data_IF_755738980259
#
_entry.id   IF_755738980259
#
_cell.length_a   1.000
_cell.length_b   1.000
_cell.length_c   1.000
_cell.angle_alpha   90.00
_cell.angle_beta   90.00
_cell.angle_gamma   90.00
#
_symmetry.space_group_name_H-M   'P 1'
#
loop_
_entity.id
_entity.type
_entity.pdbx_description
1 polymer ?
#
# COMPACT_ATOMS: atom_id res chain seq x y z
N UNK A 1 -8.10 39.91 4.13
CA UNK A 1 -9.09 39.10 4.60
C UNK A 1 -8.05 37.64 4.59
N UNK A 2 -8.47 37.09 6.04
CA UNK A 2 -7.52 35.72 6.01
C UNK A 2 -8.15 34.60 4.84
N UNK A 3 -7.48 34.42 3.91
CA UNK A 3 -7.68 33.09 3.02
C UNK A 3 -8.17 31.89 4.05
N UNK A 4 -9.75 31.41 4.48
CA UNK A 4 -9.80 30.50 4.90
C UNK A 4 -9.64 29.83 4.21
N UNK A 5 -8.78 28.95 4.95
CA UNK A 5 -8.49 27.02 4.29
C UNK A 5 -9.96 26.28 4.38
N UNK A 6 -10.63 26.37 3.21
CA UNK A 6 -11.66 25.29 3.36
C UNK A 6 -10.89 23.67 3.34
N UNK A 7 -10.93 23.33 4.65
CA UNK A 7 -10.65 21.83 4.98
C UNK A 7 -11.63 20.78 4.69
N UNK A 8 -12.95 21.35 3.95
CA UNK A 8 -14.09 20.57 4.66
C UNK A 8 -13.79 19.17 3.59
N UNK A 9 -12.86 19.21 2.01
CA UNK A 9 -12.99 18.36 1.28
C UNK A 9 -11.56 17.46 1.74
N UNK A 10 -11.04 17.69 2.78
CA UNK A 10 -9.55 17.12 3.30
C UNK A 10 -9.82 15.55 4.06
N UNK A 11 -9.49 14.53 3.29
CA UNK A 11 -10.05 13.10 3.83
C UNK A 11 -8.90 13.25 5.36
N UNK A 12 -9.66 12.91 6.14
CA UNK A 12 -8.96 12.94 7.55
C UNK A 12 -7.83 11.54 7.74
N UNK A 13 -7.05 11.86 8.34
CA UNK A 13 -5.81 10.66 7.63
C UNK A 13 -6.10 9.43 9.48
N UNK A 14 -6.37 8.12 8.89
CA UNK A 14 -6.42 7.32 9.91
C UNK A 14 -5.76 6.74 10.24
N UNK A 15 -4.40 6.79 9.37
CA UNK A 15 -3.43 6.13 9.33
C UNK A 15 -3.25 4.90 8.52
N UNK A 16 -4.09 4.97 7.77
CA UNK A 16 -3.75 4.15 6.27
C UNK A 16 -3.41 5.06 5.32
N UNK A 17 -2.98 4.51 3.96
CA UNK A 17 -2.56 4.98 2.79
C UNK A 17 -2.20 6.33 2.84
N UNK A 18 -0.78 6.52 3.76
CA UNK A 18 -0.43 7.41 4.11
C UNK A 18 0.70 8.42 3.21
N UNK A 19 0.66 8.03 2.18
CA UNK A 19 1.28 8.70 1.07
C UNK A 19 0.37 9.23 0.02
N UNK A 20 -0.62 9.00 -0.24
CA UNK A 20 -1.59 9.59 -0.69
C UNK A 20 -1.97 10.75 -0.04
N UNK A 21 -2.76 10.58 0.89
CA UNK A 21 -2.58 11.68 2.51
C UNK A 21 -1.64 12.53 2.14
N UNK A 22 -0.39 12.24 2.51
CA UNK A 22 0.64 13.24 2.50
C UNK A 22 1.33 13.71 0.79
N UNK A 23 0.50 13.30 -0.25
CA UNK A 23 0.55 14.09 -1.13
C UNK A 23 -0.36 15.23 -1.57
N UNK A 24 -1.72 15.12 -0.76
CA UNK A 24 -2.85 16.08 -0.49
C UNK A 24 -2.37 17.18 0.40
N UNK A 25 -1.76 16.87 1.45
CA UNK A 25 -1.09 17.33 2.75
C UNK A 25 0.24 18.32 2.32
N UNK A 26 1.05 17.91 1.38
CA UNK A 26 1.39 19.03 0.74
C UNK A 26 1.09 19.85 -0.48
N UNK A 27 0.01 19.22 -1.15
CA UNK A 27 -0.34 20.24 -2.28
C UNK A 27 -0.78 21.45 -1.45
N UNK A 28 -1.78 21.11 -0.13
CA UNK A 28 -2.17 22.41 0.76
C UNK A 28 -1.51 23.35 1.27
N UNK A 29 0.04 22.65 1.63
CA UNK A 29 1.02 23.70 2.60
C UNK A 29 1.92 24.57 0.57
N UNK A 30 2.18 23.55 -0.23
CA UNK A 30 2.16 24.61 -1.23
C UNK A 30 1.28 26.11 -1.95
N UNK A 31 0.14 25.52 -1.49
CA UNK A 31 -0.90 26.52 -2.14
C UNK A 31 -1.31 27.65 -1.41
N UNK A 32 -0.67 27.61 0.03
CA UNK A 32 -0.87 28.33 1.39
C UNK A 32 0.89 29.18 1.67
N UNK A 33 1.70 28.95 1.10
CA UNK A 33 3.10 29.08 1.17
C UNK A 33 3.64 28.69 2.54
N UNK A 34 3.88 27.82 2.94
CA UNK A 34 4.04 27.33 4.32
C UNK A 34 4.76 26.01 4.32
N UNK A 35 5.15 25.25 3.33
CA UNK A 35 5.32 23.78 2.82
C UNK A 35 7.29 24.02 3.15
N UNK A 36 7.48 24.96 3.24
CA UNK A 36 9.54 24.97 3.56
C UNK A 36 9.02 25.53 5.12
N UNK A 37 8.61 25.99 5.66
CA UNK A 37 8.19 25.82 7.64
C UNK A 37 8.18 24.50 7.39
N UNK A 38 6.97 24.02 7.43
CA UNK A 38 6.80 21.87 7.40
C UNK A 38 7.82 21.39 7.23
N UNK A 39 8.75 22.18 6.03
CA UNK A 39 10.06 20.74 6.09
C UNK A 39 11.09 21.30 6.65
N UNK A 40 11.43 22.31 7.39
CA UNK A 40 11.71 23.44 8.43
C UNK A 40 13.16 23.45 7.17
N UNK A 41 13.03 23.75 5.86
CA UNK A 41 14.02 24.47 4.80
C UNK A 41 13.96 26.21 5.29
N UNK A 42 12.78 26.36 5.88
CA UNK A 42 12.71 27.80 6.09
C UNK A 42 12.58 27.96 8.06
N UNK A 43 13.99 28.01 8.28
CA UNK A 43 14.43 28.01 9.67
C UNK A 43 13.54 29.25 10.28
N UNK A 44 13.42 29.29 11.56
CA UNK A 44 12.21 30.30 12.54
C UNK A 44 13.81 31.49 12.67
N UNK A 45 13.35 32.90 12.16
CA UNK A 45 14.18 34.18 11.93
C UNK A 45 14.60 34.60 13.11
N UNK A 46 15.80 35.55 12.96
CA UNK A 46 16.18 36.13 14.42
C UNK A 46 15.32 37.78 14.72
N UNK A 47 14.78 38.08 13.93
CA UNK A 47 14.59 39.09 13.63
C UNK A 47 13.06 39.40 14.02
N UNK A 48 12.53 40.02 15.23
CA UNK A 48 11.44 40.20 15.62
C UNK A 48 10.41 39.94 14.80
N UNK A 49 10.33 41.39 14.15
CA UNK A 49 9.30 41.24 12.90
C UNK A 49 8.77 40.04 11.76
N UNK A 50 10.16 39.61 11.19
CA UNK A 50 9.84 38.13 10.92
C UNK A 50 9.39 36.72 11.48
N UNK A 51 10.16 37.17 12.65
CA UNK A 51 9.93 35.52 13.68
C UNK A 51 8.21 35.84 13.78
N UNK A 52 7.44 36.89 14.16
CA UNK A 52 5.84 37.24 14.18
C UNK A 52 5.27 36.40 13.58
N UNK A 53 5.79 36.19 11.96
CA UNK A 53 5.33 36.07 10.75
C UNK A 53 5.21 34.81 10.43
N UNK A 54 6.50 34.37 10.72
CA UNK A 54 6.91 33.06 10.48
C UNK A 54 6.34 31.93 11.78
N UNK A 55 5.90 32.61 13.33
CA UNK A 55 4.70 31.91 14.15
C UNK A 55 3.76 31.87 14.07
N UNK A 56 3.12 32.88 12.97
CA UNK A 56 1.72 32.48 12.38
C UNK A 56 1.47 31.69 11.44
N UNK A 57 2.56 31.70 10.55
CA UNK A 57 2.54 31.08 9.08
C UNK A 57 2.76 29.35 9.94
N UNK A 58 3.57 28.93 10.73
CA UNK A 58 3.80 27.63 12.05
C UNK A 58 2.52 27.19 12.29
N UNK A 59 1.90 28.10 12.86
CA UNK A 59 0.88 27.26 13.60
C UNK A 59 -0.83 27.43 12.76
N UNK A 60 -0.38 28.15 11.71
CA UNK A 60 -1.48 27.59 10.66
C UNK A 60 -1.20 26.53 9.87
N UNK A 61 0.55 26.03 9.75
CA UNK A 61 0.74 24.72 9.38
C UNK A 61 0.10 23.69 10.70
N UNK A 62 0.51 24.25 11.67
CA UNK A 62 -0.06 22.78 12.65
C UNK A 62 -1.37 22.72 12.65
N UNK A 63 -2.33 24.17 12.64
CA UNK A 63 -3.69 23.97 12.54
C UNK A 63 -3.97 22.75 11.20
N UNK A 64 -3.65 22.90 10.43
CA UNK A 64 -4.14 22.12 8.99
C UNK A 64 -3.81 20.68 9.20
N UNK A 65 -2.03 19.83 9.75
CA UNK A 65 -1.80 18.92 10.60
C UNK A 65 -2.77 18.41 11.20
N UNK A 66 -3.13 19.17 12.19
CA UNK A 66 -4.07 18.81 13.42
C UNK A 66 -5.57 18.37 12.85
N UNK A 67 -6.19 19.36 12.34
CA UNK A 67 -7.29 19.67 11.80
C UNK A 67 -7.50 18.07 10.53
N UNK A 68 -6.87 17.76 10.01
CA UNK A 68 -7.25 16.67 8.85
C UNK A 68 -6.22 15.11 8.92
N UNK A 69 -6.97 15.28 10.65
CA UNK A 69 -6.54 13.92 11.01
C UNK A 69 -7.37 13.57 11.89
N UNK A 70 -7.82 12.10 12.03
CA UNK A 70 -8.37 11.47 12.99
C UNK A 70 -8.21 11.77 15.02
N UNK A 71 -8.69 11.33 15.77
CA UNK A 71 -7.83 11.48 17.17
C UNK A 71 -7.25 10.45 17.42
N UNK A 72 -7.08 9.37 17.05
CA UNK A 72 -6.05 7.93 17.21
C UNK A 72 -4.85 8.54 16.79
N UNK A 73 -4.61 9.60 15.50
CA UNK A 73 -3.41 10.19 14.83
C UNK A 73 -3.28 11.16 15.50
N UNK A 74 -4.34 12.02 15.82
CA UNK A 74 -3.58 13.01 16.88
C UNK A 74 -3.05 13.12 18.02
N UNK A 75 -3.68 12.17 18.61
CA UNK A 75 -2.50 11.68 19.62
C UNK A 75 -1.38 11.46 20.26
N UNK A 76 -0.63 10.84 18.72
CA UNK A 76 0.85 10.66 18.82
C UNK A 76 1.82 11.96 18.75
N UNK A 77 0.84 13.68 18.30
CA UNK A 77 1.51 14.87 17.80
C UNK A 77 0.96 15.60 18.93
N UNK A 78 0.46 15.38 20.50
CA UNK A 78 0.27 16.40 21.68
C UNK A 78 1.47 16.91 22.03
N UNK A 79 2.66 16.07 22.03
CA UNK A 79 3.92 16.38 22.44
C UNK A 79 5.24 17.62 21.23
N UNK A 80 4.48 17.37 20.27
CA UNK A 80 5.26 18.60 19.04
C UNK A 80 4.75 19.83 19.33
N UNK A 81 6.21 20.63 18.79
CA UNK A 81 6.12 22.33 19.47
C UNK A 81 6.28 22.94 18.00
N UNK A 82 6.24 22.26 17.02
CA UNK A 82 6.14 23.04 15.85
C UNK A 82 5.72 22.31 14.70
N UNK A 83 5.02 22.52 13.73
CA UNK A 83 4.48 21.98 12.52
C UNK A 83 5.43 21.41 11.95
N UNK A 84 6.86 21.41 11.75
CA UNK A 84 8.29 20.76 11.61
C UNK A 84 8.17 19.26 12.26
N UNK A 85 7.99 19.68 13.53
CA UNK A 85 8.28 18.45 14.67
C UNK A 85 7.27 17.04 14.53
N UNK A 86 5.78 18.09 14.23
CA UNK A 86 4.37 17.05 13.90
C UNK A 86 4.63 16.20 12.32
N UNK A 87 5.31 16.89 11.78
CA UNK A 87 5.48 16.14 9.93
C UNK A 87 6.49 15.28 10.00
N UNK A 88 7.78 15.58 10.28
CA UNK A 88 8.83 14.49 10.79
C UNK A 88 8.13 13.40 11.66
N UNK A 89 7.67 13.40 12.50
CA UNK A 89 7.03 12.41 13.48
C UNK A 89 6.09 11.56 12.78
N UNK A 90 5.49 12.05 12.31
CA UNK A 90 4.54 11.79 10.69
C UNK A 90 5.11 10.83 9.98
N UNK A 91 5.99 11.33 9.60
CA UNK A 91 6.96 10.59 8.84
C UNK A 91 7.61 9.63 8.30
N UNK A 92 8.46 9.64 9.96
CA UNK A 92 9.09 8.38 10.46
C UNK A 92 7.64 7.26 11.13
N UNK A 93 7.05 7.60 11.55
CA UNK A 93 6.29 7.03 12.06
C UNK A 93 5.63 5.68 10.77
N UNK A 94 4.89 6.56 9.93
CA UNK A 94 4.04 5.99 9.19
C UNK A 94 4.76 5.20 7.59
N UNK A 95 5.58 6.27 7.26
CA UNK A 95 6.17 5.79 6.03
C UNK A 95 7.61 4.46 6.42
N UNK A 96 7.92 4.79 8.01
CA UNK A 96 9.16 3.52 8.25
C UNK A 96 7.77 1.97 7.82
N UNK A 97 6.70 2.32 8.67
CA UNK A 97 5.75 1.63 9.14
C UNK A 97 5.11 1.24 7.43
N UNK A 98 5.25 1.75 6.51
CA UNK A 98 4.71 1.32 5.23
C UNK A 98 6.04 0.29 4.27
N UNK A 99 6.60 0.75 4.51
CA UNK A 99 8.00 0.03 3.85
C UNK A 99 8.63 -0.99 4.61
N UNK A 100 8.45 -1.09 5.94
CA UNK A 100 8.57 -2.76 6.67
C UNK A 100 7.38 -3.62 6.52
N UNK A 101 6.32 -3.08 6.19
CA UNK A 101 4.98 -4.01 6.04
C UNK A 101 5.14 -4.41 4.83
N UNK A 102 5.30 -3.67 3.86
CA UNK A 102 5.62 -4.02 2.44
C UNK A 102 6.52 -4.68 2.12
N UNK A 103 7.75 -4.92 2.18
CA UNK A 103 9.00 -5.67 2.68
C UNK A 103 8.47 -6.87 3.16
N UNK A 104 7.61 -6.84 4.48
CA UNK A 104 7.02 -8.36 5.04
C UNK A 104 6.51 -8.92 4.03
N UNK A 105 5.04 -8.45 3.01
CA UNK A 105 4.41 -8.83 2.72
C UNK A 105 5.22 -9.44 0.89
N UNK A 106 6.08 -8.50 0.40
CA UNK A 106 6.86 -8.95 -0.54
C UNK A 106 7.53 -10.21 -0.10
N UNK A 107 8.40 -10.58 1.48
CA UNK A 107 8.74 -12.03 1.24
C UNK A 107 7.97 -12.79 1.82
N UNK A 108 6.63 -12.38 2.46
CA UNK A 108 5.77 -13.70 2.53
C UNK A 108 4.98 -13.89 0.60
N UNK A 109 5.03 -13.18 -0.12
CA UNK A 109 4.66 -13.54 -1.39
C UNK A 109 5.63 -14.21 -2.36
N UNK A 110 6.93 -14.31 -2.05
CA UNK A 110 7.85 -14.56 -2.58
C UNK A 110 7.74 -16.06 -2.25
N UNK A 111 7.86 -16.17 -1.05
CA UNK A 111 7.63 -16.99 -0.10
C UNK A 111 6.60 -17.98 0.01
N UNK A 112 5.46 -17.81 -0.68
CA UNK A 112 4.14 -18.28 -0.12
C UNK A 112 4.35 -19.89 -1.82
N UNK A 113 3.77 -20.65 -1.08
CA UNK A 113 3.75 -22.15 -1.56
C UNK A 113 2.39 -22.66 -1.48
N UNK A 114 1.87 -23.57 -2.33
CA UNK A 114 0.34 -23.94 -2.39
C UNK A 114 0.75 -25.08 -1.05
N UNK A 115 0.07 -24.85 -0.09
CA UNK A 115 0.05 -26.56 0.60
C UNK A 115 -0.53 -27.61 -0.37
N UNK A 116 -0.24 -28.91 0.14
CA UNK A 116 -1.04 -29.94 -0.36
C UNK A 116 -1.92 -30.46 -0.71
N UNK A 117 -2.85 -29.37 0.72
CA UNK A 117 -4.10 -29.72 1.52
C UNK A 117 -4.95 -28.76 0.50
N UNK A 118 -4.40 -27.54 0.38
CA UNK A 118 -5.27 -26.87 -0.04
C UNK A 118 -5.89 -26.90 -0.82
N UNK A 119 -6.96 -26.30 -1.68
CA UNK A 119 -7.50 -26.39 -3.40
C UNK A 119 -7.09 -25.67 -4.05
N UNK A 120 -6.33 -25.35 -5.03
CA UNK A 120 -6.35 -24.28 -6.81
C UNK A 120 -6.90 -23.28 -6.11
N UNK A 121 -8.42 -23.35 -6.25
CA UNK A 121 -9.62 -22.00 -5.87
C UNK A 121 -8.68 -21.59 -4.69
N UNK A 122 -8.68 -21.55 -3.20
CA UNK A 122 -8.10 -21.29 -2.27
C UNK A 122 -6.66 -20.86 -2.54
N UNK A 123 -5.73 -21.24 -3.66
CA UNK A 123 -4.45 -20.92 -3.71
C UNK A 123 -4.59 -19.42 -4.13
N UNK A 124 -4.90 -19.68 -5.32
CA UNK A 124 -5.06 -18.53 -6.06
C UNK A 124 -5.68 -17.23 -5.59
N UNK A 125 -6.85 -17.71 -4.74
CA UNK A 125 -7.29 -16.06 -3.86
C UNK A 125 -6.38 -16.16 -2.54
N UNK A 126 -5.50 -16.51 -2.76
CA UNK A 126 -4.11 -16.33 -1.44
C UNK A 126 -3.20 -15.22 -2.04
N UNK A 127 -3.00 -15.98 -3.65
CA UNK A 127 -2.08 -14.75 -4.25
C UNK A 127 -2.35 -13.63 -4.84
N UNK A 128 -3.65 -13.36 -5.40
CA UNK A 128 -4.64 -12.80 -5.63
C UNK A 128 -4.72 -11.71 -4.35
N UNK A 129 -4.62 -12.11 -3.41
CA UNK A 129 -5.21 -11.02 -2.08
C UNK A 129 -3.62 -10.63 -1.78
N UNK A 130 -2.96 -11.35 -1.59
CA UNK A 130 -1.52 -11.34 -1.58
C UNK A 130 -0.84 -9.77 -2.55
N UNK A 131 -1.70 -9.99 -4.00
CA UNK A 131 -0.67 -8.70 -4.65
C UNK A 131 -2.04 -7.37 -4.69
N UNK A 132 -3.16 -7.69 -4.19
CA UNK A 132 -4.25 -6.57 -4.15
C UNK A 132 -3.42 -5.84 -2.56
N UNK A 133 -3.13 -6.76 -1.92
CA UNK A 133 -2.46 -5.53 -0.30
C UNK A 133 -1.07 -5.31 -0.80
N UNK A 134 -0.27 -5.81 -1.52
CA UNK A 134 0.85 -4.88 -2.38
C UNK A 134 0.70 -3.67 -2.94
N UNK A 135 -0.42 -3.80 -3.79
CA UNK A 135 -1.11 -2.80 -4.75
C UNK A 135 -1.59 -1.45 -3.37
N UNK A 136 -2.53 -1.98 -2.70
CA UNK A 136 -3.11 -0.88 -1.36
C UNK A 136 -1.79 -0.46 -0.50
N UNK A 137 -0.47 -0.53 -0.76
CA UNK A 137 0.71 -0.34 -0.11
C UNK A 137 1.43 0.87 -1.58
N UNK A 138 1.01 0.59 -2.64
CA UNK A 138 1.71 1.12 -4.00
C UNK A 138 2.45 0.46 -4.36
N UNK A 139 2.88 -0.59 -4.62
CA UNK A 139 3.73 -2.01 -4.93
C UNK A 139 2.69 -2.83 -6.18
N UNK A 140 2.92 -1.95 -7.46
CA UNK A 140 2.26 -2.39 -8.19
C UNK A 140 2.31 -4.08 -9.10
N UNK A 141 1.62 -4.93 -8.92
CA UNK A 141 1.67 -6.14 -8.99
C UNK A 141 1.16 -6.54 -10.51
N UNK A 142 2.13 -6.59 -11.37
CA UNK A 142 1.22 -7.23 -12.88
C UNK A 142 0.84 -9.01 -13.01
N UNK A 143 -0.19 -8.83 -13.67
CA UNK A 143 -0.84 -9.90 -13.99
C UNK A 143 -0.02 -11.33 -14.43
N UNK A 144 1.16 -10.71 -15.17
CA UNK A 144 2.01 -11.80 -15.63
C UNK A 144 3.15 -11.94 -13.98
N UNK A 145 3.30 -11.12 -13.38
CA UNK A 145 3.76 -11.46 -11.74
C UNK A 145 2.93 -12.61 -10.96
N UNK A 146 1.63 -12.61 -10.95
CA UNK A 146 0.81 -13.33 -10.21
C UNK A 146 0.65 -14.98 -10.93
N UNK A 147 0.01 -14.59 -12.68
CA UNK A 147 0.56 -15.57 -12.87
C UNK A 147 1.79 -16.87 -12.70
N UNK A 148 3.17 -15.99 -12.90
CA UNK A 148 4.03 -16.52 -12.79
C UNK A 148 4.41 -16.95 -11.12
N UNK A 149 3.63 -16.56 -10.41
CA UNK A 149 3.54 -16.79 -8.72
C UNK A 149 2.47 -18.10 -8.60
N UNK A 150 1.70 -18.11 -9.48
CA UNK A 150 0.46 -19.32 -9.13
C UNK A 150 1.14 -20.14 -9.73
N UNK A 151 1.52 -20.07 -10.60
CA UNK A 151 2.48 -21.23 -11.51
C UNK A 151 3.57 -21.99 -10.66
N UNK A 152 4.65 -20.95 -10.09
CA UNK A 152 5.75 -21.36 -9.69
C UNK A 152 5.96 -22.31 -8.36
N UNK A 153 4.64 -21.86 -7.94
CA UNK A 153 4.15 -22.21 -6.02
C UNK A 153 2.96 -23.69 -5.89
N UNK A 154 2.58 -24.16 -7.38
CA UNK A 154 2.35 -25.59 -7.54
C UNK A 154 3.03 -26.55 -6.76
N UNK A 155 2.19 -27.73 -6.36
CA UNK A 155 3.12 -28.86 -6.04
C UNK A 155 3.41 -29.30 -7.14
N UNK A 156 4.33 -30.17 -7.17
CA UNK A 156 4.83 -30.92 -8.38
C UNK A 156 3.96 -31.73 -9.20
N UNK A 157 2.63 -32.39 -8.37
CA UNK A 157 1.51 -33.21 -9.01
C UNK A 157 1.11 -32.20 -9.72
N UNK A 158 1.05 -30.95 -10.74
CA UNK A 158 0.84 -29.91 -11.64
C UNK A 158 2.16 -29.85 -12.61
N UNK A 159 3.05 -30.30 -11.96
CA UNK A 159 4.03 -30.36 -13.67
C UNK A 159 3.69 -30.34 -14.64
N UNK A 160 3.34 -30.96 -15.24
CA UNK A 160 2.35 -31.67 -16.53
C UNK A 160 1.15 -30.03 -16.92
N UNK A 161 0.53 -29.95 -16.18
CA UNK A 161 -0.21 -28.74 -15.87
C UNK A 161 0.81 -27.81 -16.84
N UNK A 162 1.87 -27.29 -15.84
CA UNK A 162 2.79 -26.00 -15.88
C UNK A 162 3.59 -26.20 -17.39
N UNK A 163 3.77 -27.64 -17.75
CA UNK A 163 4.72 -27.63 -19.31
C UNK A 163 3.33 -27.63 -20.36
N UNK A 164 2.35 -27.95 -20.21
CA UNK A 164 1.08 -27.81 -21.12
C UNK A 164 0.47 -26.38 -20.82
N UNK A 165 0.95 -24.98 -20.01
CA UNK A 165 1.15 -23.73 -20.08
C UNK A 165 1.98 -22.82 -20.83
N UNK A 166 3.02 -23.79 -20.59
CA UNK A 166 4.06 -22.96 -21.96
C UNK A 166 4.08 -23.25 -23.16
N UNK A 167 2.75 -23.86 -23.50
CA UNK A 167 2.53 -23.93 -25.21
C UNK A 167 1.38 -23.51 -25.41
N UNK A 168 0.99 -22.52 -24.72
CA UNK A 168 -0.15 -21.34 -25.02
C UNK A 168 0.11 -20.52 -25.64
N UNK A 169 -0.84 -20.04 -26.87
CA UNK A 169 -0.52 -18.55 -27.25
C UNK A 169 -0.19 -17.45 -26.64
N UNK A 170 0.71 -16.70 -26.79
CA UNK A 170 0.85 -15.47 -25.80
C UNK A 170 -0.03 -14.88 -25.01
N UNK A 171 -0.94 -14.54 -26.24
CA UNK A 171 -2.54 -13.53 -26.42
C UNK A 171 -3.22 -14.70 -25.59
N UNK A 172 -3.44 -15.61 -25.23
CA UNK A 172 -4.51 -16.72 -24.52
C UNK A 172 -3.25 -16.80 -23.11
N UNK A 173 -2.45 -16.26 -22.31
CA UNK A 173 -1.51 -16.48 -21.38
C UNK A 173 -2.34 -15.11 -20.62
N UNK A 174 -3.82 -15.31 -20.40
CA UNK A 174 -4.49 -14.36 -19.62
C UNK A 174 -4.16 -15.08 -17.76
N UNK A 175 -4.36 -14.67 -16.86
CA UNK A 175 -4.71 -14.56 -15.45
C UNK A 175 -6.28 -15.73 -15.30
N UNK A 176 -7.39 -14.84 -16.15
CA UNK A 176 -8.48 -15.60 -16.34
C UNK A 176 -8.07 -17.00 -17.36
N UNK A 177 -7.82 -17.12 -17.89
CA UNK A 177 -7.44 -18.84 -18.99
C UNK A 177 -7.05 -19.22 -18.10
N UNK A 178 -5.70 -19.02 -17.38
CA UNK A 178 -4.73 -19.63 -16.42
C UNK A 178 -6.13 -20.32 -15.39
N UNK A 179 -6.58 -19.67 -14.81
CA UNK A 179 -7.33 -19.75 -13.28
C UNK A 179 -8.57 -21.09 -13.94
N UNK A 180 -9.31 -20.52 -14.99
CA UNK A 180 -10.05 -21.71 -15.49
C UNK A 180 -9.31 -22.82 -15.62
N UNK A 181 -8.14 -22.74 -16.49
CA UNK A 181 -7.72 -24.66 -16.67
C UNK A 181 -7.07 -25.33 -15.14
N UNK A 182 -6.49 -24.51 -14.83
CA UNK A 182 -6.10 -24.83 -13.46
C UNK A 182 -7.08 -25.45 -12.88
N UNK A 183 -8.74 -24.98 -12.49
CA UNK A 183 -9.48 -25.28 -11.40
C UNK A 183 -9.93 -26.76 -12.64
N UNK A 184 -10.23 -26.71 -13.98
CA UNK A 184 -10.25 -27.89 -14.52
C UNK A 184 -9.80 -28.96 -14.05
N UNK A 185 -8.12 -28.70 -13.95
CA UNK A 185 -7.10 -30.07 -13.86
C UNK A 185 -7.39 -30.37 -12.32
N UNK A 186 -7.45 -30.00 -11.51
CA UNK A 186 -7.68 -29.84 -9.90
C UNK A 186 -9.02 -31.27 -10.07
N UNK A 187 -10.00 -30.66 -10.80
CA UNK A 187 -11.39 -31.47 -10.84
C UNK A 187 -11.12 -32.54 -11.53
N UNK A 188 -10.48 -32.80 -12.85
CA UNK A 188 -9.95 -34.23 -13.71
C UNK A 188 -8.81 -35.13 -12.55
N UNK A 189 -7.88 -34.59 -12.20
CA UNK A 189 -6.82 -35.32 -10.84
C UNK A 189 -8.10 -36.03 -10.14
N UNK A 190 -8.88 -34.93 -8.98
CA UNK A 190 -9.54 -35.62 -7.98
C UNK A 190 -10.39 -36.75 -8.64
N UNK A 191 -11.19 -36.62 -10.18
CA UNK A 191 -12.06 -37.59 -10.22
C UNK A 191 -10.94 -38.44 -10.79
N UNK A 192 -10.27 -38.51 -11.13
CA UNK A 192 -8.97 -39.79 -11.01
C UNK A 192 -8.67 -40.73 -10.22
N UNK A 193 -8.12 -39.85 -9.07
CA UNK A 193 -7.86 -40.71 -7.85
C UNK A 193 -9.06 -41.44 -7.24
N UNK A 194 -10.34 -41.11 -7.67
CA UNK A 194 -11.72 -41.35 -6.57
C UNK A 194 -11.66 -42.79 -7.68
N UNK A 195 -11.71 -43.33 -8.85
CA UNK A 195 -11.67 -44.12 -9.79
C UNK A 195 -10.81 -45.19 -9.56
N UNK A 196 -9.87 -44.86 -8.56
CA UNK A 196 -8.48 -45.74 -8.65
C UNK A 196 -8.72 -46.66 -6.93
N UNK A 197 -9.70 -46.26 -6.08
CA UNK A 197 -9.75 -46.46 -4.82
C UNK A 197 -11.39 -47.05 -5.11
N UNK A 198 -12.02 -47.80 -6.37
CA UNK A 198 -12.57 -48.35 -6.26
C UNK A 198 -12.07 -49.88 -6.76
#
# INVERSE_FOLDING_TARGET
MSEFIDLKNVTKFSGANFQAWKFQMNAIFMANDILNIVTGTEPMPTEDAAMKIWIKKDAKAMFILSSSMDPGQLEHLLTCKSSNDMWKKLTVLHEQRSESSKLILMTKFHDYRMSANDSVAKHIAKVENMARQLTDLNENISDITIMAKILGSLPSKYNAFVTAWDSVDTDKQTLENLTTRLLKEESRMTAWMKLQVL
#
